data_IF_954277582989
#
_entry.id   IF_954277582989
#
_cell.length_a   1.000
_cell.length_b   1.000
_cell.length_c   1.000
_cell.angle_alpha   90.00
_cell.angle_beta   90.00
_cell.angle_gamma   90.00
#
_symmetry.space_group_name_H-M   'P 1'
#
loop_
_entity.id
_entity.type
_entity.pdbx_description
1 polymer ?
#
# COMPACT_ATOMS: atom_id res chain seq x y z
N UNK A 1 -14.07 13.65 -2.48
CA UNK A 1 -14.76 12.09 -2.52
C UNK A 1 -14.47 11.45 -1.62
N UNK A 2 -15.15 10.76 -0.62
CA UNK A 2 -14.99 9.25 -0.36
C UNK A 2 -15.59 8.43 -0.33
N UNK A 3 -15.08 7.28 -0.75
CA UNK A 3 -15.87 5.71 -1.26
C UNK A 3 -16.20 5.27 -0.49
N UNK A 4 -17.71 4.53 -0.23
CA UNK A 4 -18.00 3.91 0.97
C UNK A 4 -17.87 2.73 0.51
N UNK A 5 -16.77 1.69 0.80
CA UNK A 5 -17.16 0.50 0.45
C UNK A 5 -16.99 -0.43 1.88
N UNK A 6 -18.04 -1.47 2.38
CA UNK A 6 -18.22 -2.42 3.21
C UNK A 6 -16.89 -3.20 3.02
N UNK A 7 -15.66 -3.42 3.63
CA UNK A 7 -14.79 -4.16 4.12
C UNK A 7 -15.23 -5.28 5.07
N UNK A 8 -15.66 -6.74 4.61
CA UNK A 8 -15.61 -7.55 6.10
C UNK A 8 -14.12 -7.73 6.45
N UNK A 9 -14.69 -7.36 7.72
CA UNK A 9 -13.05 -7.74 8.83
C UNK A 9 -12.95 -9.66 8.45
N UNK A 10 -14.04 -10.60 8.17
CA UNK A 10 -13.39 -11.57 8.01
C UNK A 10 -12.30 -12.32 6.94
N UNK A 11 -12.40 -11.29 5.97
CA UNK A 11 -10.97 -11.30 5.02
C UNK A 11 -9.26 -10.83 5.26
N UNK A 12 -9.17 -10.90 7.01
CA UNK A 12 -8.10 -10.24 7.58
C UNK A 12 -7.99 -11.95 8.82
N UNK A 13 -6.64 -12.22 8.47
CA UNK A 13 -6.26 -12.50 9.87
C UNK A 13 -6.28 -12.01 10.95
N UNK A 14 -7.22 -12.83 12.32
CA UNK A 14 -7.92 -12.22 13.38
C UNK A 14 -6.71 -11.61 14.09
N UNK A 15 -5.15 -12.01 14.09
CA UNK A 15 -4.23 -11.30 14.84
C UNK A 15 -3.93 -9.86 14.42
N UNK A 16 -4.15 -9.76 12.79
CA UNK A 16 -4.22 -8.63 12.24
C UNK A 16 -4.62 -7.16 12.54
N UNK A 17 -6.79 -7.65 12.69
CA UNK A 17 -7.50 -7.02 12.66
C UNK A 17 -7.14 -5.59 14.05
N UNK A 18 -6.78 -5.51 14.91
CA UNK A 18 -6.96 -4.50 15.74
C UNK A 18 -5.48 -3.92 15.46
N UNK A 19 -4.98 -3.76 14.27
CA UNK A 19 -3.94 -3.01 13.27
C UNK A 19 -4.88 -2.40 12.32
N UNK A 20 -5.55 -2.46 12.01
CA UNK A 20 -6.64 -2.06 10.69
C UNK A 20 -6.02 -0.61 10.78
N UNK A 21 -6.78 -0.26 12.23
CA UNK A 21 -7.06 1.61 12.20
C UNK A 21 -6.09 2.38 13.14
N UNK A 22 -4.52 1.42 13.39
CA UNK A 22 -3.34 1.60 14.45
C UNK A 22 -2.93 2.78 14.17
N UNK A 23 -3.07 4.27 14.83
CA UNK A 23 -2.11 5.43 13.95
C UNK A 23 -0.83 5.65 14.42
N UNK A 24 0.29 4.52 15.44
CA UNK A 24 1.15 4.47 16.30
C UNK A 24 2.03 4.73 14.96
N UNK A 25 2.72 5.57 15.59
CA UNK A 25 3.85 5.97 14.44
C UNK A 25 5.02 5.27 13.41
N UNK A 26 5.22 4.18 14.77
CA UNK A 26 6.07 3.15 13.88
C UNK A 26 5.77 1.60 14.23
N UNK A 27 5.43 0.90 13.56
CA UNK A 27 5.17 -0.51 13.28
C UNK A 27 6.02 -1.41 13.11
N UNK A 28 6.47 -2.27 13.51
CA UNK A 28 6.93 -3.19 13.37
C UNK A 28 6.68 -4.39 13.12
N UNK A 29 6.44 -5.00 11.56
CA UNK A 29 5.65 -6.58 11.64
C UNK A 29 6.55 -7.34 11.41
N UNK A 30 7.17 -8.38 12.45
CA UNK A 30 8.05 -9.51 12.12
C UNK A 30 7.95 -10.62 12.40
N UNK A 31 8.43 -11.80 11.62
CA UNK A 31 8.48 -13.00 11.82
C UNK A 31 8.37 -13.78 10.59
N UNK A 32 8.10 -15.48 10.84
CA UNK A 32 8.74 -16.22 10.04
C UNK A 32 7.69 -15.84 8.06
N UNK A 33 8.08 -16.71 7.28
CA UNK A 33 7.96 -16.79 5.90
C UNK A 33 6.59 -17.04 5.79
N UNK A 34 5.07 -16.68 5.45
CA UNK A 34 3.66 -17.31 5.72
C UNK A 34 3.22 -16.94 6.71
N UNK A 35 3.98 -15.99 7.58
CA UNK A 35 2.64 -15.53 8.40
C UNK A 35 1.53 -14.70 7.84
N UNK A 36 1.74 -14.43 6.93
CA UNK A 36 0.46 -12.72 6.20
C UNK A 36 0.85 -11.81 6.69
N UNK A 37 2.05 -11.15 6.77
CA UNK A 37 2.73 -10.24 6.86
C UNK A 37 2.35 -9.17 6.23
N UNK A 38 2.99 -9.74 4.66
CA UNK A 38 2.88 -8.59 3.45
C UNK A 38 0.94 -8.40 3.06
N UNK A 39 0.87 -9.38 3.01
CA UNK A 39 -0.74 -9.27 3.10
C UNK A 39 -1.38 -8.21 3.48
N UNK A 40 -1.48 -8.90 4.64
CA UNK A 40 -2.26 -7.05 5.95
C UNK A 40 -1.84 -6.27 5.57
N UNK A 41 -0.69 -5.94 5.39
CA UNK A 41 -0.41 -4.33 4.86
C UNK A 41 -0.41 -4.23 3.59
N UNK A 42 -0.54 -4.97 2.50
CA UNK A 42 -1.39 -4.60 1.15
C UNK A 42 -2.53 -4.49 1.25
N UNK A 43 -3.58 -5.33 2.33
CA UNK A 43 -4.67 -4.98 2.27
C UNK A 43 -4.81 -3.83 2.97
N UNK A 44 -4.23 -2.67 4.41
CA UNK A 44 -4.37 -2.04 4.92
C UNK A 44 -4.09 -0.93 4.01
N UNK A 45 -3.32 -1.34 2.96
CA UNK A 45 -2.52 0.15 1.92
C UNK A 45 -3.65 0.87 1.03
N UNK A 46 -4.10 -0.46 0.90
CA UNK A 46 -5.48 -0.10 0.10
C UNK A 46 -7.08 0.56 0.72
N UNK A 47 -7.10 0.08 1.73
CA UNK A 47 -8.01 0.44 3.10
C UNK A 47 -7.60 2.36 2.97
N UNK A 48 -5.81 2.31 3.44
CA UNK A 48 -5.41 3.76 3.26
C UNK A 48 -5.86 4.88 2.52
N UNK A 49 -5.60 4.44 1.08
CA UNK A 49 -5.94 4.79 -0.08
C UNK A 49 -7.16 5.76 -0.04
N UNK A 50 -8.04 4.08 -0.08
CA UNK A 50 -9.89 4.59 0.13
C UNK A 50 -10.27 5.98 0.92
N UNK A 51 -9.97 5.21 2.12
CA UNK A 51 -10.57 5.82 3.58
C UNK A 51 -9.77 7.16 4.14
N UNK A 52 -8.61 6.85 4.36
CA UNK A 52 -7.90 7.27 5.36
C UNK A 52 -6.90 8.49 4.85
N UNK A 53 -6.88 8.82 3.70
CA UNK A 53 -6.01 9.93 3.06
C UNK A 53 -4.66 9.85 2.93
N UNK A 54 -4.18 8.57 2.98
CA UNK A 54 -2.80 8.48 3.05
C UNK A 54 -2.44 8.62 1.45
N UNK A 55 -0.96 8.43 1.76
CA UNK A 55 0.12 8.42 0.82
C UNK A 55 0.77 7.20 0.82
N UNK A 56 1.41 6.57 0.62
CA UNK A 56 2.11 5.46 0.83
C UNK A 56 3.79 5.64 -0.13
N UNK A 57 4.84 5.47 0.86
CA UNK A 57 6.22 5.21 -0.04
C UNK A 57 7.12 3.92 0.46
N UNK A 58 6.59 3.02 -0.39
CA UNK A 58 6.91 1.40 -0.35
C UNK A 58 8.29 1.45 -0.67
N UNK A 59 9.33 0.93 -0.28
CA UNK A 59 10.51 0.65 0.03
C UNK A 59 11.58 -0.43 -0.10
N UNK A 60 12.41 -0.84 -0.60
CA UNK A 60 12.99 -2.03 -0.35
C UNK A 60 14.84 -1.66 -0.73
N UNK A 61 15.59 -2.99 -0.03
CA UNK A 61 16.86 -2.65 -0.63
C UNK A 61 17.26 -2.24 -2.35
N UNK A 62 16.38 -3.14 -3.31
CA UNK A 62 16.59 -2.87 -4.17
C UNK A 62 15.69 -2.39 -5.40
N UNK A 63 14.91 -2.14 -6.40
CA UNK A 63 13.93 -1.48 -6.94
C UNK A 63 13.68 -2.94 -7.72
N UNK A 64 15.00 -3.64 -8.05
CA UNK A 64 14.06 -5.09 -8.62
C UNK A 64 13.17 -5.75 -8.49
N UNK A 65 13.23 -5.87 -7.25
CA UNK A 65 12.74 -7.11 -6.31
C UNK A 65 11.25 -6.26 -6.31
N UNK A 66 10.95 -4.83 -6.28
CA UNK A 66 9.83 -4.76 -6.26
C UNK A 66 8.10 -4.75 -6.40
N UNK A 67 8.51 -4.76 -8.14
CA UNK A 67 7.48 -5.07 -8.98
C UNK A 67 6.89 -6.27 -8.75
N UNK A 68 7.82 -7.68 -8.85
CA UNK A 68 7.53 -9.24 -8.51
C UNK A 68 6.90 -9.23 -6.97
N UNK A 69 7.21 -8.50 -5.97
CA UNK A 69 6.98 -8.81 -5.07
C UNK A 69 5.69 -7.66 -4.27
N UNK A 70 6.06 -6.91 -3.55
CA UNK A 70 4.95 -5.79 -2.90
C UNK A 70 3.66 -5.32 -4.02
N UNK A 71 4.23 -5.14 -4.82
CA UNK A 71 3.63 -4.44 -5.85
C UNK A 71 2.52 -5.27 -7.06
N UNK A 72 2.76 -6.83 -6.97
CA UNK A 72 1.99 -7.76 -6.95
C UNK A 72 1.20 -7.75 -6.46
N UNK A 73 1.95 -8.19 -4.78
CA UNK A 73 0.30 -8.10 -3.75
C UNK A 73 -0.23 -7.06 -3.64
N UNK A 74 -0.27 -5.86 -3.44
CA UNK A 74 -1.25 -5.00 -3.47
C UNK A 74 -2.03 -5.04 -4.68
N UNK A 75 -1.52 -5.34 -5.75
CA UNK A 75 -2.44 -5.86 -7.59
C UNK A 75 -3.33 -6.46 -7.07
N UNK A 76 -2.97 -7.97 -6.18
CA UNK A 76 -3.73 -8.88 -6.00
C UNK A 76 -5.17 -8.87 -5.04
N UNK A 77 -4.78 -7.66 -4.26
CA UNK A 77 -5.55 -7.37 -3.10
C UNK A 77 -6.78 -6.25 -3.94
N UNK A 78 -6.70 -5.53 -4.77
CA UNK A 78 -7.20 -4.30 -5.78
C UNK A 78 -7.92 -5.80 -6.57
N UNK A 79 -7.54 -6.58 -7.35
CA UNK A 79 -8.29 -7.84 -8.01
C UNK A 79 -9.31 -8.43 -7.51
N UNK A 80 -9.00 -8.99 -6.24
CA UNK A 80 -9.83 -9.51 -5.51
C UNK A 80 -10.88 -8.86 -4.58
N UNK A 81 -10.83 -8.37 -4.29
CA UNK A 81 -11.86 -6.93 -3.82
C UNK A 81 -12.09 -6.19 -5.20
N UNK A 82 -12.26 -6.85 -6.02
CA UNK A 82 -12.77 -6.17 -7.63
C UNK A 82 -13.20 -4.49 -7.47
N UNK A 83 -11.63 -3.87 -6.80
CA UNK A 83 -11.32 -2.32 -7.07
C UNK A 83 -10.55 -1.77 -8.01
N UNK A 84 -10.75 -2.34 -9.28
CA UNK A 84 -9.95 -2.09 -10.32
C UNK A 84 -10.33 -0.80 -10.80
N UNK A 85 -11.66 -0.64 -11.13
CA UNK A 85 -12.40 0.90 -11.43
C UNK A 85 -11.64 1.98 -10.78
N UNK A 86 -11.55 1.77 -9.88
CA UNK A 86 -10.91 3.20 -8.36
C UNK A 86 -9.47 3.40 -8.68
N UNK A 87 -8.55 2.37 -9.38
CA UNK A 87 -7.47 2.29 -9.20
C UNK A 87 -6.97 2.29 -10.47
N UNK A 88 -5.84 3.53 -10.83
CA UNK A 88 -5.13 3.14 -11.85
C UNK A 88 -3.63 2.80 -11.40
N UNK A 89 -3.06 2.03 -12.22
CA UNK A 89 -1.98 0.84 -11.65
C UNK A 89 -1.17 0.78 -12.98
N UNK A 90 0.30 2.11 -12.41
CA UNK A 90 1.33 2.41 -13.49
C UNK A 90 2.39 1.23 -13.28
N UNK A 91 2.63 -0.04 -14.19
CA UNK A 91 3.75 -0.48 -14.14
C UNK A 91 5.63 0.20 -14.48
N UNK A 92 5.39 1.19 -15.57
CA UNK A 92 6.56 1.39 -15.74
C UNK A 92 6.73 2.48 -14.60
N UNK A 93 5.99 3.47 -13.97
CA UNK A 93 6.47 4.42 -12.90
C UNK A 93 6.23 3.67 -11.52
N UNK A 94 6.19 2.66 -11.67
CA UNK A 94 5.54 1.80 -10.34
C UNK A 94 5.08 2.79 -9.59
N UNK A 95 3.91 3.03 -9.73
CA UNK A 95 2.54 3.88 -9.23
C UNK A 95 1.45 3.20 -9.24
N UNK A 96 0.24 3.22 -7.89
CA UNK A 96 -0.47 2.90 -8.15
C UNK A 96 -1.27 4.41 -7.47
N UNK A 97 -2.79 4.53 -8.21
CA UNK A 97 -3.47 5.85 -7.92
C UNK A 97 -4.59 5.80 -7.23
N UNK A 98 -5.33 6.01 -6.06
CA UNK A 98 -6.47 5.99 -5.94
C UNK A 98 -7.57 6.96 -6.68
N UNK A 99 -8.44 6.60 -6.97
CA UNK A 99 -9.62 7.49 -7.47
C UNK A 99 -9.67 9.02 -6.83
N UNK A 100 -9.51 8.71 -5.68
CA UNK A 100 -9.34 9.79 -4.41
C UNK A 100 -7.90 10.77 -4.65
N UNK A 101 -7.14 10.38 -5.13
CA UNK A 101 -6.09 11.18 -5.49
C UNK A 101 -4.62 10.59 -4.69
N UNK A 102 -4.91 10.12 -3.93
CA UNK A 102 -3.60 9.51 -3.02
C UNK A 102 -3.40 8.36 -3.99
N UNK A 103 -1.77 7.82 -3.48
CA UNK A 103 -0.93 6.95 -4.01
C UNK A 103 -0.15 6.23 -3.30
N UNK A 104 0.28 5.06 -4.16
CA UNK A 104 1.26 4.00 -3.65
C UNK A 104 2.46 4.29 -4.62
N UNK A 105 3.61 4.81 -3.94
CA UNK A 105 4.93 5.20 -4.66
C UNK A 105 6.01 3.90 -4.25
N UNK A 106 6.77 3.12 -5.69
CA UNK A 106 7.47 2.20 -5.03
C UNK A 106 8.78 2.46 -5.27
N UNK A 107 10.05 2.43 -4.40
CA UNK A 107 11.34 2.99 -5.06
C UNK A 107 12.15 1.82 -4.58
N UNK A 108 13.17 1.71 -4.74
CA UNK A 108 14.35 0.92 -4.03
C UNK A 108 15.57 2.09 -3.54
N UNK A 109 16.09 1.78 -2.61
CA UNK A 109 17.71 2.46 -1.47
C UNK A 109 18.82 2.66 -2.67
N UNK A 110 18.58 1.83 -3.90
CA UNK A 110 19.16 1.89 -4.53
C UNK A 110 19.76 3.31 -5.29
N UNK A 111 19.04 4.17 -4.81
CA UNK A 111 19.33 5.50 -5.76
C UNK A 111 18.64 5.72 -4.78
N UNK A 112 19.10 6.39 -3.25
CA UNK A 112 18.28 6.98 -2.03
C UNK A 112 18.48 8.38 -2.16
N UNK A 113 19.32 9.29 -2.85
CA UNK A 113 19.25 11.00 -3.77
C UNK A 113 17.67 11.19 -4.24
N UNK A 114 17.32 10.12 -5.57
CA UNK A 114 16.15 10.36 -5.44
C UNK A 114 14.95 10.26 -5.12
N UNK A 115 15.03 9.92 -3.28
CA UNK A 115 14.00 9.64 -2.91
C UNK A 115 13.50 10.71 -2.08
N UNK A 116 14.21 11.79 -1.71
CA UNK A 116 14.24 13.39 -1.29
C UNK A 116 13.35 14.28 -1.79
N UNK A 117 13.18 13.99 -3.36
CA UNK A 117 11.97 14.57 -3.83
C UNK A 117 10.96 14.37 -4.49
N UNK A 118 10.24 13.01 -3.61
CA UNK A 118 9.24 12.22 -4.08
C UNK A 118 7.55 13.07 -3.60
N UNK A 119 7.02 13.39 -4.58
CA UNK A 119 5.65 14.11 -4.07
C UNK A 119 4.72 13.53 -4.64
N UNK A 120 4.17 12.89 -3.94
CA UNK A 120 2.89 12.73 -4.62
C UNK A 120 1.61 13.73 -5.23
N UNK A 121 0.87 12.95 -5.77
CA UNK A 121 0.24 14.16 -6.64
C UNK A 121 -0.61 14.87 -5.90
N UNK A 122 -1.27 14.20 -4.91
CA UNK A 122 -1.94 14.68 -3.73
C UNK A 122 -1.23 14.89 -2.22
N UNK A 123 -1.25 15.63 -2.02
CA UNK A 123 -0.52 15.96 -0.31
C UNK A 123 0.90 15.27 -0.23
N UNK A 124 1.26 14.89 0.70
CA UNK A 124 2.42 14.71 1.26
C UNK A 124 2.51 12.86 1.48
N UNK A 125 3.69 12.43 1.49
CA UNK A 125 3.70 10.80 2.03
C UNK A 125 3.69 10.99 3.86
N UNK A 126 2.70 9.96 4.10
CA UNK A 126 2.12 10.02 5.18
C UNK A 126 2.87 8.68 6.00
N UNK A 127 3.07 7.32 4.97
CA UNK A 127 2.95 6.12 5.30
C UNK A 127 4.42 5.70 4.61
#
# INVERSE_FOLDING_TARGET
>A
MSVDIQISKKIFNKVYIPYLENIIRTQIFFGGSSAGKSVFISQRCVIDLLENNRNYLVIRNTANTLRTSIFNEIKKVILNWNLEKLFKINKTEMTMTCVTGYQILFRGLDDAEKLKSIIPEKGVITD
#
